data_IF_027615510992
#
_entry.id   IF_027615510992
#
_cell.length_a   1.000
_cell.length_b   1.000
_cell.length_c   1.000
_cell.angle_alpha   90.00
_cell.angle_beta   90.00
_cell.angle_gamma   90.00
#
_symmetry.space_group_name_H-M   'P 1'
#
loop_
_entity.id
_entity.type
_entity.pdbx_description
1 polymer ?
#
# COMPACT_ATOMS: atom_id res chain seq x y z
N UNK A 1 -8.84 -39.11 81.42
CA UNK A 1 -7.78 -38.48 79.98
C UNK A 1 -6.12 -38.44 80.76
N UNK A 2 -5.22 -38.85 79.47
CA UNK A 2 -3.76 -39.16 80.34
C UNK A 2 -3.04 -38.18 79.25
N UNK A 3 -2.06 -37.72 80.06
CA UNK A 3 -0.85 -36.49 79.76
C UNK A 3 -0.38 -36.35 77.97
N UNK A 4 -0.27 -38.16 77.76
CA UNK A 4 0.08 -39.18 76.67
C UNK A 4 -0.86 -38.98 76.13
N UNK A 5 -2.09 -39.13 76.17
CA UNK A 5 -2.86 -38.78 75.00
C UNK A 5 -3.20 -37.31 74.56
N UNK A 6 -2.83 -36.24 75.17
CA UNK A 6 -2.98 -34.97 74.78
C UNK A 6 -1.73 -34.91 73.84
N UNK A 7 -0.46 -35.14 74.81
CA UNK A 7 1.15 -35.24 73.83
C UNK A 7 0.90 -35.56 72.09
N UNK A 8 0.24 -36.58 72.87
CA UNK A 8 0.11 -37.31 70.88
C UNK A 8 -0.81 -36.82 70.29
N UNK A 9 -1.98 -36.14 70.84
CA UNK A 9 -2.67 -35.20 69.86
C UNK A 9 -2.28 -33.94 69.52
N UNK A 10 -1.13 -33.37 70.30
CA UNK A 10 -0.89 -32.18 70.21
C UNK A 10 0.22 -32.48 69.11
N UNK A 11 1.28 -33.31 68.78
CA UNK A 11 2.06 -33.89 68.29
C UNK A 11 1.50 -34.25 66.64
N UNK A 12 0.19 -35.03 66.88
CA UNK A 12 -0.87 -35.13 65.35
C UNK A 12 -0.92 -34.00 64.63
N UNK A 13 -1.95 -33.20 65.34
CA UNK A 13 -2.31 -31.54 64.91
C UNK A 13 -1.01 -30.77 64.74
N UNK A 14 0.34 -30.98 64.87
CA UNK A 14 1.67 -30.15 64.45
C UNK A 14 1.66 -30.71 62.95
N UNK A 15 2.00 -32.04 63.25
CA UNK A 15 2.94 -32.76 62.60
C UNK A 15 2.28 -32.92 61.26
N UNK A 16 0.98 -33.21 61.49
CA UNK A 16 0.10 -33.97 60.30
C UNK A 16 -1.08 -32.95 59.84
N UNK A 17 -2.08 -32.67 60.94
CA UNK A 17 -3.04 -31.68 60.63
C UNK A 17 -3.05 -30.56 60.07
N UNK A 18 -1.94 -29.93 60.38
CA UNK A 18 -1.83 -28.63 60.30
C UNK A 18 -1.41 -28.35 59.04
N UNK A 19 -0.36 -29.12 58.26
CA UNK A 19 0.38 -29.44 57.18
C UNK A 19 -0.85 -29.30 56.02
N UNK A 20 -1.36 -30.89 56.10
CA UNK A 20 -2.30 -30.96 55.89
C UNK A 20 -3.26 -30.13 54.99
N UNK A 21 -4.17 -29.14 56.01
CA UNK A 21 -4.94 -27.72 56.18
C UNK A 21 -4.35 -27.38 54.91
N UNK A 22 -2.78 -26.44 55.10
CA UNK A 22 -2.23 -25.57 53.95
C UNK A 22 -2.46 -26.25 52.58
N UNK A 23 -1.95 -27.95 52.68
CA UNK A 23 -2.16 -28.11 51.41
C UNK A 23 -3.03 -27.84 50.87
N UNK A 24 -4.55 -28.52 51.67
CA UNK A 24 -5.90 -28.36 51.16
C UNK A 24 -6.05 -26.63 50.81
N UNK A 25 -5.42 -25.55 51.69
CA UNK A 25 -6.01 -24.42 51.03
C UNK A 25 -5.32 -23.94 49.43
N UNK A 26 -4.21 -24.40 49.22
CA UNK A 26 -3.54 -24.79 48.19
C UNK A 26 -3.66 -25.05 46.76
N UNK A 27 -5.05 -26.16 47.15
CA UNK A 27 -5.23 -27.01 46.23
C UNK A 27 -5.77 -26.12 45.32
N UNK A 28 -5.30 -26.50 43.86
CA UNK A 28 -6.40 -25.79 42.34
C UNK A 28 -5.66 -24.02 42.70
N UNK A 29 -5.29 -23.92 43.51
CA UNK A 29 -4.64 -22.21 43.26
C UNK A 29 -3.45 -21.97 42.19
N UNK A 30 -2.68 -22.90 42.24
CA UNK A 30 -1.40 -22.73 41.29
C UNK A 30 -1.74 -23.06 39.84
N UNK A 31 -2.50 -23.66 39.66
CA UNK A 31 -3.12 -24.49 38.43
C UNK A 31 -4.39 -23.16 37.68
N UNK A 32 -4.89 -22.89 38.61
CA UNK A 32 -5.68 -21.63 37.93
C UNK A 32 -5.34 -20.50 37.74
N UNK A 33 -3.73 -20.15 38.75
CA UNK A 33 -3.12 -18.94 38.39
C UNK A 33 -2.18 -18.99 36.72
N UNK A 34 -1.84 -20.54 36.77
CA UNK A 34 -1.20 -20.71 35.21
C UNK A 34 -2.19 -21.01 34.35
N UNK A 35 -3.36 -21.22 34.36
CA UNK A 35 -4.04 -21.18 33.61
C UNK A 35 -4.45 -20.16 33.00
N UNK A 36 -4.88 -18.80 33.91
CA UNK A 36 -5.10 -17.06 33.47
C UNK A 36 -3.85 -16.95 32.91
N UNK A 37 -2.64 -17.27 33.42
CA UNK A 37 -1.48 -16.73 32.73
C UNK A 37 -1.32 -16.84 31.38
N UNK A 38 -1.13 -18.41 30.88
CA UNK A 38 -1.15 -19.17 30.13
C UNK A 38 -2.69 -18.51 28.57
N UNK A 39 -3.42 -18.48 29.38
CA UNK A 39 -4.90 -17.38 28.61
C UNK A 39 -4.14 -16.02 28.41
N UNK A 40 -4.08 -15.55 29.14
CA UNK A 40 -3.20 -14.01 28.60
C UNK A 40 -2.12 -13.63 27.66
N UNK A 41 -1.10 -15.01 27.90
CA UNK A 41 -0.22 -14.82 27.10
C UNK A 41 -0.41 -15.29 25.62
N UNK A 42 -1.32 -16.01 25.45
CA UNK A 42 -1.99 -16.29 24.51
C UNK A 42 -2.68 -15.70 23.74
N UNK A 43 -3.43 -14.20 24.02
CA UNK A 43 -4.15 -13.16 24.13
C UNK A 43 -3.42 -12.37 23.49
N UNK A 44 -1.96 -11.98 23.93
CA UNK A 44 -0.90 -11.26 23.97
C UNK A 44 -0.39 -11.81 22.58
N UNK A 45 -0.31 -13.19 22.17
CA UNK A 45 0.63 -13.36 21.06
C UNK A 45 -0.12 -13.47 19.69
N UNK A 46 -1.74 -13.84 19.98
CA UNK A 46 -2.68 -13.09 18.79
C UNK A 46 -2.55 -11.86 18.87
N UNK A 47 -2.31 -10.72 19.67
CA UNK A 47 -2.58 -9.69 19.38
C UNK A 47 -1.46 -9.39 18.68
N UNK A 48 -0.32 -9.79 18.94
CA UNK A 48 1.50 -9.46 18.74
C UNK A 48 1.44 -9.73 16.78
N UNK A 49 0.58 -11.07 16.45
CA UNK A 49 1.06 -12.02 15.33
C UNK A 49 -0.53 -10.69 14.25
N UNK A 50 -1.68 -10.33 14.93
CA UNK A 50 -2.18 -9.74 14.05
C UNK A 50 -1.93 -8.03 13.65
N UNK A 51 -0.95 -7.79 14.50
CA UNK A 51 -0.11 -6.20 14.58
C UNK A 51 0.35 -6.65 13.31
N UNK A 52 1.52 -7.54 13.22
CA UNK A 52 2.75 -8.21 12.25
C UNK A 52 1.61 -7.98 10.91
N UNK A 53 1.23 -8.85 10.84
CA UNK A 53 -0.31 -9.05 9.51
C UNK A 53 -0.55 -7.99 9.31
N UNK A 54 -0.90 -7.05 10.28
CA UNK A 54 -1.24 -5.52 9.12
C UNK A 54 -0.04 -4.54 8.83
N UNK A 55 1.38 -4.65 9.68
CA UNK A 55 2.58 -4.13 8.78
C UNK A 55 2.68 -5.03 7.56
N UNK A 56 2.90 -5.75 7.35
CA UNK A 56 2.68 -6.65 6.11
C UNK A 56 1.74 -6.11 5.37
N UNK A 57 0.60 -6.14 5.43
CA UNK A 57 -0.12 -5.60 4.07
C UNK A 57 -0.01 -3.95 3.99
N UNK A 58 0.11 -3.34 4.72
CA UNK A 58 0.95 -2.24 4.52
C UNK A 58 1.92 -1.71 4.14
N UNK A 59 2.77 -2.48 4.57
CA UNK A 59 4.55 -2.50 3.69
C UNK A 59 3.99 -3.24 2.28
N UNK A 60 2.93 -4.02 2.06
CA UNK A 60 2.55 -4.59 0.26
C UNK A 60 1.97 -3.38 -0.22
N UNK A 61 0.69 -2.92 0.29
CA UNK A 61 0.03 -1.42 -0.20
C UNK A 61 0.78 -0.49 -0.97
N UNK A 62 2.06 -0.36 0.31
CA UNK A 62 3.16 0.45 -0.27
C UNK A 62 4.20 0.41 -1.44
N UNK A 63 4.17 -0.92 -1.13
CA UNK A 63 5.39 -1.52 -2.61
C UNK A 63 4.03 -1.67 -3.56
N UNK A 64 2.79 -1.49 -3.72
CA UNK A 64 1.90 -1.56 -5.01
C UNK A 64 1.93 -0.24 -5.22
N UNK A 65 2.23 0.73 -4.78
CA UNK A 65 1.73 2.27 -5.24
C UNK A 65 2.84 2.19 -6.54
N UNK A 66 2.43 2.72 -7.81
CA UNK A 66 2.94 2.80 -8.94
C UNK A 66 1.95 4.20 -9.34
N UNK A 67 2.88 4.56 -10.20
CA UNK A 67 2.02 5.89 -10.22
C UNK A 67 1.86 6.14 -11.93
N UNK A 68 2.60 4.91 -12.80
CA UNK A 68 2.73 4.56 -13.96
C UNK A 68 0.94 4.22 -14.51
N UNK A 69 0.98 2.58 -13.73
CA UNK A 69 -0.20 1.72 -13.67
C UNK A 69 -0.89 3.03 -13.17
N UNK A 70 -1.32 3.11 -12.09
CA UNK A 70 -2.79 4.02 -11.85
C UNK A 70 -2.90 5.22 -12.86
N UNK A 71 -2.44 6.04 -13.69
CA UNK A 71 -2.31 6.68 -14.43
C UNK A 71 -2.75 6.00 -15.86
N UNK A 72 -1.99 4.48 -16.24
CA UNK A 72 -2.64 3.95 -17.32
C UNK A 72 -4.02 3.15 -16.82
N UNK A 73 -4.53 2.93 -15.65
CA UNK A 73 -6.17 2.40 -15.22
C UNK A 73 -7.04 3.72 -15.25
N UNK A 74 -5.96 5.31 -15.03
CA UNK A 74 -6.79 6.05 -15.07
C UNK A 74 -7.55 6.46 -16.76
N UNK A 75 -6.47 6.62 -17.79
CA UNK A 75 -6.85 6.66 -18.87
C UNK A 75 -7.47 6.11 -19.91
N UNK A 76 -7.47 4.40 -19.13
CA UNK A 76 -7.65 3.12 -19.81
C UNK A 76 -9.71 3.75 -19.25
N UNK A 77 -9.99 4.22 -18.73
CA UNK A 77 -10.89 4.50 -17.62
C UNK A 77 -11.76 5.54 -18.14
N UNK A 78 -11.06 6.83 -18.28
CA UNK A 78 -11.77 7.56 -19.21
C UNK A 78 -11.23 7.61 -20.77
N UNK A 79 -11.47 6.51 -21.40
CA UNK A 79 -10.94 6.35 -22.92
C UNK A 79 -11.58 6.99 -24.13
N UNK A 80 -12.81 7.65 -23.73
CA UNK A 80 -13.46 8.37 -24.80
C UNK A 80 -13.52 9.66 -24.65
N UNK A 81 -12.78 10.51 -23.28
CA UNK A 81 -12.20 11.66 -23.30
C UNK A 81 -10.67 11.68 -23.86
N UNK A 82 -9.83 10.24 -23.53
CA UNK A 82 -8.34 10.97 -23.97
C UNK A 82 -7.75 10.14 -24.99
N UNK A 83 -9.01 10.00 -25.49
CA UNK A 83 -8.61 9.22 -27.31
C UNK A 83 -7.92 10.34 -28.12
N UNK A 84 -7.30 10.06 -29.09
CA UNK A 84 -6.51 11.15 -29.98
C UNK A 84 -7.59 10.88 -31.06
N UNK A 85 -8.04 12.59 -31.04
CA UNK A 85 -8.59 12.85 -32.38
C UNK A 85 -8.65 12.74 -33.85
N UNK A 86 -9.56 12.41 -34.45
CA UNK A 86 -9.39 12.10 -36.24
C UNK A 86 -8.64 13.50 -36.36
N UNK A 87 -7.51 13.32 -37.52
CA UNK A 87 -6.69 14.01 -37.84
C UNK A 87 -7.73 14.98 -38.92
N UNK A 88 -7.54 16.24 -38.69
CA UNK A 88 -7.74 17.32 -39.61
C UNK A 88 -7.56 17.10 -40.98
N UNK A 89 -8.42 16.97 -41.66
CA UNK A 89 -7.94 16.87 -43.26
C UNK A 89 -8.67 17.99 -43.99
N UNK A 90 -7.25 18.05 -45.13
CA UNK A 90 -8.62 19.56 -46.10
C UNK A 90 -9.75 18.95 -46.90
N UNK A 91 -10.48 19.94 -46.52
CA UNK A 91 -11.91 19.62 -46.89
C UNK A 91 -12.01 20.24 -48.23
N UNK A 92 -12.34 19.82 -49.66
CA UNK A 92 -12.21 20.86 -50.76
C UNK A 92 -13.53 22.06 -51.20
N UNK A 93 -13.20 23.21 -50.95
CA UNK A 93 -14.41 24.40 -51.45
C UNK A 93 -14.67 24.08 -52.63
N UNK A 94 -15.88 23.88 -53.26
CA UNK A 94 -16.77 24.10 -54.08
C UNK A 94 -16.15 23.25 -55.15
N UNK A 95 -15.64 22.19 -54.99
CA UNK A 95 -15.04 20.88 -56.12
C UNK A 95 -13.59 21.52 -56.90
N UNK A 96 -12.62 22.12 -55.60
CA UNK A 96 -11.44 22.56 -55.51
C UNK A 96 -10.65 20.88 -55.90
N UNK A 97 -9.58 21.24 -56.58
CA UNK A 97 -9.02 19.74 -56.84
C UNK A 97 -7.81 19.80 -56.51
N UNK A 98 -7.05 21.13 -55.87
CA UNK A 98 -5.94 21.25 -55.40
C UNK A 98 -6.14 20.84 -53.93
N UNK A 99 -4.99 19.39 -53.58
CA UNK A 99 -5.12 18.91 -52.21
C UNK A 99 -3.45 19.20 -51.91
N UNK A 100 -2.56 19.41 -52.50
CA UNK A 100 -1.15 19.91 -52.54
C UNK A 100 -0.83 21.16 -52.81
N UNK A 101 -0.09 21.75 -51.81
CA UNK A 101 0.94 22.88 -52.15
C UNK A 101 1.44 22.87 -53.50
N UNK A 102 0.30 23.95 -54.23
CA UNK A 102 1.52 24.65 -55.30
C UNK A 102 2.40 25.98 -55.54
N UNK A 103 3.25 25.62 -56.03
CA UNK A 103 4.31 27.04 -55.36
C UNK A 103 4.38 27.50 -57.14
N UNK A 104 3.48 28.50 -57.79
CA UNK A 104 3.61 28.89 -59.01
C UNK A 104 4.65 29.92 -59.43
N UNK A 105 4.83 30.17 -60.46
CA UNK A 105 5.93 30.87 -60.45
C UNK A 105 6.14 32.23 -59.89
N UNK A 106 4.99 33.16 -59.56
CA UNK A 106 4.43 34.58 -59.44
C UNK A 106 4.68 34.21 -58.07
N UNK A 107 4.65 32.95 -56.92
CA UNK A 107 4.73 33.14 -55.72
C UNK A 107 6.09 32.27 -55.20
N UNK A 108 6.29 31.93 -56.01
CA UNK A 108 7.58 30.81 -55.77
C UNK A 108 9.02 31.37 -54.83
N UNK A 109 9.37 32.55 -55.44
CA UNK A 109 10.28 33.51 -54.19
C UNK A 109 9.85 33.72 -53.12
N UNK A 110 8.48 33.84 -53.33
CA UNK A 110 8.24 34.38 -51.43
C UNK A 110 8.22 33.01 -51.01
N UNK A 111 7.30 31.91 -51.04
CA UNK A 111 7.54 30.61 -50.46
C UNK A 111 8.83 30.12 -50.17
N UNK A 112 9.90 30.54 -51.00
CA UNK A 112 11.32 29.88 -50.74
C UNK A 112 12.06 31.48 -49.83
N UNK A 113 11.60 32.24 -49.55
CA UNK A 113 12.09 32.97 -48.75
C UNK A 113 11.68 33.03 -47.26
N UNK A 114 10.39 32.30 -47.19
CA UNK A 114 9.30 32.28 -46.21
C UNK A 114 10.05 30.68 -45.81
N UNK A 115 9.91 30.26 -46.28
CA UNK A 115 10.70 28.50 -45.97
C UNK A 115 12.23 28.94 -45.14
N UNK A 116 13.24 29.74 -46.22
CA UNK A 116 14.51 29.67 -44.85
C UNK A 116 14.39 30.88 -43.90
N UNK A 117 13.54 31.14 -43.73
CA UNK A 117 13.19 31.97 -42.59
C UNK A 117 12.51 31.13 -41.55
N UNK A 118 11.49 30.49 -41.65
CA UNK A 118 10.92 29.32 -40.69
C UNK A 118 12.04 28.56 -40.43
N UNK A 119 13.08 27.92 -41.53
CA UNK A 119 14.02 27.26 -40.85
C UNK A 119 14.91 27.39 -40.00
N UNK A 120 15.10 29.13 -40.31
CA UNK A 120 16.46 29.66 -39.15
C UNK A 120 15.79 29.81 -38.20
N UNK A 121 14.29 30.33 -38.08
CA UNK A 121 13.48 30.16 -36.49
C UNK A 121 13.88 28.89 -35.85
N UNK A 122 12.61 27.92 -36.69
CA UNK A 122 12.92 26.67 -36.17
C UNK A 122 14.34 26.28 -35.36
N UNK A 123 15.20 26.58 -36.10
CA UNK A 123 17.13 26.20 -35.76
C UNK A 123 17.47 27.20 -34.34
N UNK A 124 16.71 28.02 -33.74
CA UNK A 124 17.11 28.56 -32.72
C UNK A 124 15.91 28.64 -31.45
N UNK A 125 14.73 28.18 -32.55
CA UNK A 125 13.75 28.03 -31.20
C UNK A 125 14.16 26.22 -30.21
N UNK A 126 14.60 25.30 -31.37
CA UNK A 126 15.11 24.20 -30.86
C UNK A 126 16.54 24.33 -29.98
N UNK A 127 17.41 24.78 -30.26
CA UNK A 127 18.46 25.36 -29.53
C UNK A 127 18.11 26.41 -28.36
N UNK A 128 17.30 27.15 -28.08
CA UNK A 128 16.64 27.33 -27.02
C UNK A 128 15.60 26.89 -26.02
N UNK A 129 15.25 25.45 -26.44
CA UNK A 129 14.63 24.49 -25.83
C UNK A 129 15.10 23.26 -25.39
N UNK A 130 16.13 23.10 -25.52
CA UNK A 130 17.42 22.22 -25.24
C UNK A 130 18.30 22.45 -23.88
N UNK A 131 17.95 24.12 -23.72
CA UNK A 131 18.47 24.71 -22.29
C UNK A 131 18.05 24.73 -21.27
#
# INVERSE_FOLDING_TARGET
MTIESVNAALQKYCSDDVPDLIDCMNFGFHTSISKCIQMFLSAQDNIRRGRQITIETLNRAIADLDTVVDKQKYLEYFETTFTIPKKIKFEPHKGDEVSTVNAQVLIRDEMQSRFIQMQNRLAGLKTENDE
#
